data_IF_878554735707
#
_entry.id   IF_878554735707
#
_cell.length_a   1.000
_cell.length_b   1.000
_cell.length_c   1.000
_cell.angle_alpha   90.00
_cell.angle_beta   90.00
_cell.angle_gamma   90.00
#
_symmetry.space_group_name_H-M   'P 1'
#
loop_
_entity.id
_entity.type
_entity.pdbx_description
1 polymer ?
#
# COMPACT_ATOMS: atom_id res chain seq x y z
N UNK A 1 2.40 1.06 -20.22
CA UNK A 1 4.00 1.25 -20.13
C UNK A 1 4.51 0.81 -19.08
N UNK A 2 4.73 0.00 -18.54
CA UNK A 2 5.79 -0.67 -17.47
C UNK A 2 6.62 0.53 -17.23
N UNK A 3 6.51 1.69 -15.83
CA UNK A 3 7.67 2.52 -15.83
C UNK A 3 8.61 1.87 -14.90
N UNK A 4 9.47 3.02 -14.84
CA UNK A 4 10.47 2.78 -13.75
C UNK A 4 10.06 3.02 -12.32
N UNK A 5 9.93 2.33 -11.32
CA UNK A 5 9.48 2.94 -10.29
C UNK A 5 11.10 2.21 -8.75
N UNK A 6 10.60 2.93 -7.48
CA UNK A 6 11.33 3.18 -6.69
C UNK A 6 10.68 1.62 -5.55
N UNK A 7 11.23 0.97 -4.66
CA UNK A 7 10.94 0.41 -3.68
C UNK A 7 11.77 0.01 -2.46
N UNK A 8 11.25 0.62 -1.44
CA UNK A 8 12.25 0.95 -0.07
C UNK A 8 11.92 1.02 0.87
N UNK A 9 12.96 1.64 2.00
CA UNK A 9 12.40 2.19 2.85
C UNK A 9 12.08 3.68 3.55
N UNK A 10 11.04 4.07 4.28
CA UNK A 10 11.03 4.93 4.87
C UNK A 10 12.32 5.14 6.27
N UNK A 11 13.06 6.64 5.92
CA UNK A 11 14.16 6.63 6.94
C UNK A 11 13.32 8.04 7.77
N UNK A 12 14.15 8.30 8.40
CA UNK A 12 13.43 9.36 9.26
C UNK A 12 13.62 10.83 9.27
N UNK A 13 12.80 11.95 8.92
CA UNK A 13 12.63 12.86 8.56
C UNK A 13 12.31 12.75 6.78
N UNK A 14 11.62 12.13 6.54
CA UNK A 14 11.28 11.67 4.88
C UNK A 14 12.49 11.86 4.28
N UNK A 15 13.27 11.18 4.51
CA UNK A 15 14.78 10.51 3.78
C UNK A 15 13.79 9.19 3.72
N UNK A 16 14.46 8.36 2.62
CA UNK A 16 14.61 7.04 1.78
C UNK A 16 15.75 5.96 1.39
N UNK A 17 15.54 4.91 1.72
CA UNK A 17 16.79 4.30 1.01
C UNK A 17 15.89 2.76 0.03
N UNK A 18 16.07 3.15 -1.09
CA UNK A 18 15.20 2.24 -2.47
C UNK A 18 16.28 1.58 -3.35
N UNK A 19 15.63 0.56 -3.93
CA UNK A 19 16.31 0.31 -4.92
C UNK A 19 15.25 -0.26 -6.43
N UNK A 20 15.92 0.37 -7.33
CA UNK A 20 15.04 0.28 -8.58
C UNK A 20 14.51 -0.87 -8.77
N UNK A 21 13.05 -0.59 -9.18
CA UNK A 21 12.15 -1.81 -10.29
C UNK A 21 11.90 -1.30 -12.03
N UNK A 22 12.87 -1.80 -12.89
CA UNK A 22 13.04 -1.52 -13.97
C UNK A 22 11.31 -1.50 -14.55
N UNK A 23 10.87 -2.16 -14.86
CA UNK A 23 9.42 -2.76 -15.08
C UNK A 23 8.36 -2.77 -14.10
N UNK A 24 8.31 -1.32 -13.24
CA UNK A 24 7.77 -1.47 -11.92
C UNK A 24 6.19 -0.92 -12.82
N UNK A 25 5.18 -1.42 -11.61
CA UNK A 25 3.93 -1.35 -11.84
C UNK A 25 2.94 -0.06 -10.99
N UNK A 26 1.91 0.83 -11.23
CA UNK A 26 0.93 1.13 -10.76
C UNK A 26 0.65 0.55 -9.34
N UNK A 27 -0.35 1.39 -7.93
CA UNK A 27 -0.19 1.03 -6.92
C UNK A 27 -1.66 -0.42 -6.65
N UNK A 28 -2.32 -0.24 -7.93
CA UNK A 28 -3.30 -1.41 -7.97
C UNK A 28 -2.78 -2.83 -8.67
N UNK A 29 -1.55 -2.50 -8.94
CA UNK A 29 -1.03 -3.61 -9.38
C UNK A 29 0.25 -4.61 -8.09
N UNK A 30 1.11 -3.48 -7.79
CA UNK A 30 2.07 -3.82 -6.60
C UNK A 30 1.55 -3.67 -5.17
N UNK A 31 0.46 -2.94 -5.13
CA UNK A 31 0.17 -3.07 -3.23
C UNK A 31 -0.27 -4.73 -3.29
N UNK A 32 -1.30 -4.96 -4.34
CA UNK A 32 -1.83 -6.60 -3.80
C UNK A 32 -0.12 -7.49 -3.88
N UNK A 33 0.29 -7.15 -5.06
CA UNK A 33 1.48 -8.45 -5.12
C UNK A 33 2.51 -8.54 -4.04
N UNK A 34 2.92 -6.93 -3.69
CA UNK A 34 3.54 -7.15 -2.35
C UNK A 34 3.13 -7.59 -1.10
N UNK A 35 1.63 -8.06 -0.74
CA UNK A 35 1.11 -8.46 0.25
C UNK A 35 1.06 -10.02 0.17
N UNK A 36 0.79 -10.24 -1.34
CA UNK A 36 1.14 -11.83 -1.26
C UNK A 36 2.81 -12.35 -0.94
N UNK A 37 3.78 -11.56 -1.57
CA UNK A 37 5.57 -11.71 -1.26
C UNK A 37 5.38 -11.26 -0.18
N UNK A 38 4.65 -10.67 0.70
CA UNK A 38 5.12 -10.37 2.41
C UNK A 38 4.66 -11.88 3.12
N UNK A 39 3.00 -12.43 2.94
CA UNK A 39 2.10 -13.42 3.28
C UNK A 39 3.24 -14.46 3.35
N UNK A 40 2.81 -14.69 1.50
CA UNK A 40 2.76 -16.41 1.15
C UNK A 40 4.76 -16.81 1.21
N UNK A 41 6.09 -15.48 1.13
CA UNK A 41 7.51 -15.99 1.34
C UNK A 41 7.70 -15.82 2.34
N UNK A 42 7.29 -14.60 2.91
CA UNK A 42 8.28 -13.81 4.03
C UNK A 42 7.62 -14.38 5.30
N UNK A 43 6.08 -14.93 5.31
CA UNK A 43 5.28 -15.45 6.88
C UNK A 43 5.27 -14.04 7.37
N UNK A 44 4.89 -13.09 6.75
CA UNK A 44 4.29 -11.82 7.70
C UNK A 44 5.88 -11.02 8.21
N UNK A 45 7.24 -11.50 7.73
CA UNK A 45 8.31 -11.01 8.54
C UNK A 45 8.62 -9.72 7.57
N UNK A 46 8.26 -8.57 7.73
CA UNK A 46 8.26 -7.44 7.39
C UNK A 46 9.81 -6.55 7.33
N UNK A 47 10.63 -7.14 8.07
CA UNK A 47 12.12 -6.53 7.94
C UNK A 47 12.66 -7.74 7.09
N UNK A 48 12.88 -9.27 7.30
CA UNK A 48 13.12 -10.51 5.87
C UNK A 48 12.95 -9.78 4.71
N UNK A 49 11.55 -9.47 4.01
CA UNK A 49 11.05 -8.49 3.21
C UNK A 49 11.40 -7.39 2.39
N UNK A 50 11.81 -6.71 3.82
CA UNK A 50 12.59 -5.17 3.27
C UNK A 50 13.68 -5.84 2.95
N UNK A 51 14.18 -6.46 4.45
CA UNK A 51 15.94 -6.49 3.23
C UNK A 51 16.13 -7.54 2.24
N UNK A 52 15.72 -8.42 1.90
CA UNK A 52 15.31 -8.91 0.26
C UNK A 52 15.22 -7.86 -0.33
N UNK A 53 14.12 -6.98 -0.48
CA UNK A 53 14.19 -6.39 -1.52
C UNK A 53 15.07 -5.11 -1.74
N UNK A 54 15.88 -4.62 -0.41
CA UNK A 54 16.70 -3.87 -0.51
C UNK A 54 18.28 -4.37 -1.29
N UNK A 55 18.21 -5.64 -1.15
CA UNK A 55 19.07 -6.80 -1.50
C UNK A 55 19.94 -6.40 -3.00
N UNK A 56 19.13 -6.04 -3.96
CA UNK A 56 19.73 -5.60 -4.82
C UNK A 56 18.23 -4.99 -6.04
N UNK A 57 19.15 -4.40 -7.01
CA UNK A 57 17.97 -3.98 -8.21
C UNK A 57 17.22 -4.72 -8.86
N UNK A 58 15.72 -5.09 -9.09
CA UNK A 58 14.82 -5.71 -9.48
C UNK A 58 14.55 -5.36 -10.70
N UNK A 59 14.25 -6.49 -11.95
CA UNK A 59 13.87 -5.92 -13.28
C UNK A 59 12.13 -5.90 -12.99
N UNK A 60 11.52 -6.62 -12.34
CA UNK A 60 10.03 -6.92 -12.19
C UNK A 60 10.06 -7.96 -10.43
N UNK A 61 9.09 -7.62 -10.34
CA UNK A 61 8.47 -8.40 -8.78
C UNK A 61 7.79 -9.39 -9.34
N UNK A 62 7.91 -10.19 -8.41
CA UNK A 62 6.65 -11.24 -9.37
C UNK A 62 6.53 -12.61 -7.70
N UNK A 63 5.66 -13.39 -7.11
CA UNK A 63 5.20 -14.24 -6.14
C UNK A 63 6.09 -15.57 -6.77
N UNK A 64 5.62 -15.89 -8.04
CA UNK A 64 5.62 -16.95 -8.94
C UNK A 64 6.41 -17.01 -9.76
N UNK A 65 7.91 -16.33 -9.72
CA UNK A 65 8.56 -16.22 -10.88
C UNK A 65 9.62 -17.52 -11.60
N UNK A 66 8.96 -17.57 -12.91
CA UNK A 66 9.78 -18.70 -13.41
C UNK A 66 10.98 -18.41 -14.43
N UNK A 67 12.08 -19.38 -14.29
CA UNK A 67 13.15 -19.10 -14.97
C UNK A 67 13.15 -19.07 -16.54
N UNK A 68 13.40 -18.11 -17.11
CA UNK A 68 13.21 -17.71 -18.46
C UNK A 68 14.41 -18.20 -19.17
N UNK A 69 15.05 -18.47 -20.66
CA UNK A 69 16.25 -18.87 -20.93
C UNK A 69 17.30 -17.64 -21.51
N UNK A 70 16.70 -16.80 -21.38
CA UNK A 70 17.30 -15.34 -21.39
C UNK A 70 17.59 -14.56 -19.76
N UNK A 71 17.39 -15.41 -19.23
CA UNK A 71 17.44 -14.66 -17.52
C UNK A 71 18.64 -14.75 -17.29
N UNK A 72 19.67 -13.48 -17.31
CA UNK A 72 20.86 -13.54 -16.80
C UNK A 72 21.26 -13.82 -15.65
N UNK A 73 19.92 -13.90 -14.64
CA UNK A 73 20.30 -14.78 -13.10
C UNK A 73 18.87 -15.48 -12.99
N UNK A 74 19.15 -16.43 -11.97
CA UNK A 74 18.17 -17.20 -11.49
C UNK A 74 16.93 -15.81 -10.80
N UNK A 75 16.10 -16.47 -11.44
CA UNK A 75 15.25 -15.42 -10.25
C UNK A 75 14.55 -16.08 -8.97
N UNK A 76 14.28 -15.16 -7.69
CA UNK A 76 14.51 -14.97 -6.53
C UNK A 76 13.31 -15.29 -5.86
N UNK A 77 12.97 -16.70 -6.05
CA UNK A 77 11.54 -17.40 -5.28
C UNK A 77 10.98 -16.41 -4.16
N UNK A 78 9.72 -16.62 -4.95
CA UNK A 78 8.69 -16.02 -4.22
C UNK A 78 8.95 -14.01 -3.75
N UNK A 79 9.78 -13.88 -5.19
CA UNK A 79 10.18 -12.11 -4.99
C UNK A 79 10.26 -11.77 -6.36
N UNK A 80 11.04 -12.19 -7.32
CA UNK A 80 10.98 -11.88 -8.81
C UNK A 80 12.64 -11.76 -9.66
N UNK A 81 12.54 -11.19 -10.29
CA UNK A 81 13.64 -11.40 -10.74
C UNK A 81 14.78 -10.16 -11.09
N UNK A 82 16.05 -10.63 -10.62
CA UNK A 82 16.89 -9.89 -10.03
C UNK A 82 17.70 -8.71 -11.39
N UNK A 83 18.15 -7.64 -11.53
CA UNK A 83 18.88 -7.06 -12.13
C UNK A 83 20.28 -7.19 -12.54
N UNK A 84 20.87 -7.68 -13.79
CA UNK A 84 22.04 -7.84 -13.58
C UNK A 84 23.02 -6.82 -14.42
N UNK A 85 23.03 -5.83 -13.33
CA UNK A 85 24.00 -4.52 -13.89
C UNK A 85 24.93 -4.29 -13.03
N UNK A 86 26.17 -3.58 -13.33
CA UNK A 86 27.12 -2.98 -12.34
C UNK A 86 26.93 -1.82 -11.53
N UNK A 87 25.92 -1.11 -12.00
CA UNK A 87 25.13 -0.38 -10.78
C UNK A 87 24.09 -1.10 -10.02
N UNK A 88 24.42 -1.90 -9.06
CA UNK A 88 23.73 -2.31 -8.15
C UNK A 88 23.79 -1.27 -6.68
N UNK A 89 23.42 0.48 -7.22
CA UNK A 89 23.67 1.37 -5.54
C UNK A 89 22.31 1.17 -5.35
N UNK A 90 22.53 1.63 -3.96
CA UNK A 90 21.33 1.28 -3.30
C UNK A 90 21.01 3.37 -3.78
N UNK A 91 19.55 3.60 -3.92
CA UNK A 91 19.49 5.14 -3.83
C UNK A 91 19.00 5.42 -2.11
N UNK A 92 19.47 6.07 -2.09
CA UNK A 92 18.76 7.27 -0.95
C UNK A 92 19.01 9.16 -1.23
N UNK A 93 18.01 9.16 -0.59
CA UNK A 93 17.37 10.26 -1.31
C UNK A 93 15.96 10.98 -0.11
N UNK A 94 15.50 11.73 -0.23
CA UNK A 94 14.49 12.77 0.43
C UNK A 94 12.97 12.97 -0.34
N UNK A 95 12.33 12.62 -0.01
CA UNK A 95 10.57 12.85 -0.16
C UNK A 95 10.49 14.49 -0.78
N UNK A 96 11.69 15.57 -0.05
CA UNK A 96 10.99 16.88 -0.31
C UNK A 96 12.40 17.16 -1.81
N UNK A 97 12.88 16.26 -2.44
CA UNK A 97 14.03 16.58 -3.46
C UNK A 97 13.14 16.63 -4.55
N UNK A 98 13.93 17.58 -5.64
CA UNK A 98 13.51 17.89 -6.80
C UNK A 98 13.64 16.54 -7.41
N UNK A 99 12.78 16.23 -8.41
CA UNK A 99 12.78 14.73 -9.25
C UNK A 99 12.70 15.47 -11.14
N UNK A 100 14.12 15.25 -11.32
CA UNK A 100 14.47 15.85 -13.00
C UNK A 100 14.38 13.93 -13.71
N UNK A 101 13.09 13.64 -14.13
CA UNK A 101 13.43 12.04 -14.49
C UNK A 101 12.26 10.74 -14.96
N UNK A 102 12.19 9.84 -14.96
CA UNK A 102 11.49 9.00 -15.63
C UNK A 102 10.98 8.24 -14.71
N UNK A 103 10.81 8.00 -13.40
CA UNK A 103 10.37 7.50 -12.17
C UNK A 103 8.90 8.24 -11.50
N UNK A 104 7.89 6.96 -11.95
CA UNK A 104 6.93 7.17 -11.69
C UNK A 104 6.22 7.06 -10.61
N UNK A 105 6.67 6.18 -9.66
CA UNK A 105 6.17 5.46 -8.39
C UNK A 105 7.60 5.66 -7.21
N UNK A 106 7.16 5.79 -5.72
CA UNK A 106 7.99 5.59 -5.02
C UNK A 106 7.02 4.41 -3.98
N UNK A 107 7.78 3.37 -3.40
CA UNK A 107 7.12 2.41 -2.42
C UNK A 107 8.06 2.47 -1.50
N UNK A 108 7.37 2.92 0.15
CA UNK A 108 8.28 3.04 0.93
C UNK A 108 7.63 2.10 1.97
N UNK A 109 8.30 1.36 2.50
CA UNK A 109 7.87 0.14 3.82
C UNK A 109 7.99 1.00 4.76
N UNK A 110 7.12 1.40 6.07
CA UNK A 110 7.25 1.70 6.99
C UNK A 110 7.24 0.54 8.21
N UNK A 111 8.58 0.09 8.47
CA UNK A 111 8.82 -1.22 9.41
C UNK A 111 7.69 -1.23 10.86
N UNK A 112 7.79 -0.25 10.99
CA UNK A 112 7.66 -0.45 12.42
C UNK A 112 5.69 0.17 13.11
N UNK A 113 5.07 0.28 11.26
CA UNK A 113 3.60 0.32 11.17
C UNK A 113 3.34 -0.54 10.29
N UNK A 114 3.67 -1.49 9.84
CA UNK A 114 3.72 -2.40 8.60
C UNK A 114 3.16 -2.17 7.37
N UNK A 115 3.40 -0.86 7.02
CA UNK A 115 2.71 -0.13 6.52
C UNK A 115 3.98 -0.06 5.08
N UNK A 116 2.81 -0.15 4.06
CA UNK A 116 3.24 1.19 2.87
C UNK A 116 2.98 2.01 2.36
N UNK A 117 3.61 3.08 1.79
CA UNK A 117 3.21 4.11 1.37
C UNK A 117 3.28 4.43 -0.04
N UNK A 118 2.73 4.88 -0.61
CA UNK A 118 2.91 5.24 -2.15
C UNK A 118 2.85 6.29 -2.11
N UNK A 119 3.91 6.92 -3.67
CA UNK A 119 4.30 8.19 -3.64
C UNK A 119 4.59 7.96 -5.33
N UNK A 120 3.71 9.52 -5.79
CA UNK A 120 4.11 9.78 -6.81
C UNK A 120 4.82 11.16 -7.69
N UNK A 121 5.50 11.12 -8.72
CA UNK A 121 6.70 11.89 -8.69
C UNK A 121 6.04 12.84 -10.05
N UNK A 122 5.47 11.79 -11.22
CA UNK A 122 5.56 12.43 -12.71
C UNK A 122 5.14 14.07 -12.89
N UNK A 123 3.61 14.19 -11.95
CA UNK A 123 2.67 14.92 -12.76
C UNK A 123 2.94 16.23 -11.54
N UNK A 124 4.28 15.92 -10.83
CA UNK A 124 4.05 17.09 -9.79
C UNK A 124 5.80 17.27 -9.91
N UNK A 125 6.89 16.74 -10.36
CA UNK A 125 8.43 17.08 -10.09
C UNK A 125 9.13 16.81 -8.56
N UNK A 126 8.05 16.30 -8.21
CA UNK A 126 8.33 15.77 -6.42
C UNK A 126 7.84 14.74 -5.85
N UNK A 127 8.09 14.34 -4.78
CA UNK A 127 7.40 12.97 -4.36
C UNK A 127 6.12 13.50 -3.48
N UNK A 128 5.45 13.23 -4.11
CA UNK A 128 3.74 13.79 -3.16
C UNK A 128 3.06 12.46 -2.89
N UNK A 129 2.32 12.23 -1.42
CA UNK A 129 1.87 10.73 -1.20
C UNK A 129 0.82 10.60 -2.07
N UNK A 130 0.60 9.90 -2.88
CA UNK A 130 -0.40 9.17 -2.89
C UNK A 130 -1.36 8.14 -2.10
N UNK A 131 -0.48 7.52 -1.74
CA UNK A 131 -1.78 6.16 -1.14
C UNK A 131 -1.20 5.92 0.33
N UNK A 132 -1.61 4.93 1.56
CA UNK A 132 -1.38 4.62 2.07
C UNK A 132 -2.19 2.85 2.47
N UNK A 133 -0.93 2.45 2.87
CA UNK A 133 -2.06 0.43 2.71
C UNK A 133 -1.43 -0.30 3.79
N UNK A 134 -2.01 -0.76 4.99
CA UNK A 134 -1.66 -1.66 5.42
C UNK A 134 -0.89 -3.00 4.47
N UNK A 135 0.30 -3.80 5.26
CA UNK A 135 0.61 -5.33 4.67
C UNK A 135 -0.36 -6.21 5.12
N UNK A 136 -0.66 -6.26 6.18
CA UNK A 136 -1.72 -7.04 6.49
C UNK A 136 -3.70 -5.98 6.01
N UNK A 137 -3.91 -6.95 5.20
CA UNK A 137 -5.34 -6.31 4.33
C UNK A 137 -6.09 -6.57 5.67
N UNK A 138 -6.07 -7.16 6.44
CA UNK A 138 -7.33 -7.13 8.14
C UNK A 138 -7.29 -6.00 8.54
N UNK A 139 -6.03 -5.14 8.66
CA UNK A 139 -5.93 -3.94 9.36
C UNK A 139 -6.34 -2.36 8.70
N UNK A 140 -6.55 -3.12 6.97
CA UNK A 140 -7.41 -1.86 5.91
C UNK A 140 -8.65 -2.06 6.51
N UNK A 141 -9.72 -0.94 6.00
CA UNK A 141 -10.99 -0.86 6.34
C UNK A 141 -11.83 -1.60 5.33
N UNK A 142 -11.03 -1.17 3.67
CA UNK A 142 -11.78 -1.52 2.39
C UNK A 142 -10.53 -2.49 1.75
N UNK A 143 -11.16 -3.27 1.89
CA UNK A 143 -10.03 -4.71 0.53
C UNK A 143 -10.48 -4.92 -0.19
N UNK A 144 -10.12 -4.59 -2.06
CA UNK A 144 -10.33 -5.01 -3.03
C UNK A 144 -9.69 -6.20 -3.17
N UNK A 145 -11.08 -7.33 -2.76
CA UNK A 145 -10.94 -9.27 -4.07
C UNK A 145 -11.32 -8.89 -4.88
N UNK A 146 -10.60 -10.14 -5.39
CA UNK A 146 -10.59 -10.72 -7.08
C UNK A 146 -12.07 -11.27 -6.99
N UNK A 147 -13.39 -10.92 -7.41
CA UNK A 147 -14.26 -12.25 -7.91
C UNK A 147 -13.74 -13.43 -7.61
N UNK A 148 -14.35 -14.61 -7.06
CA UNK A 148 -14.53 -16.13 -7.25
C UNK A 148 -14.57 -16.74 -8.49
N UNK A 149 -15.22 -15.80 -9.78
CA UNK A 149 -15.54 -16.64 -10.69
C UNK A 149 -14.68 -15.52 -12.13
N UNK A 150 -13.77 -14.78 -11.23
CA UNK A 150 -13.30 -13.99 -12.71
C UNK A 150 -13.94 -12.51 -12.66
N UNK A 151 -15.13 -12.41 -12.05
CA UNK A 151 -15.68 -10.85 -12.44
C UNK A 151 -14.62 -9.86 -11.65
N UNK A 152 -15.66 -8.83 -11.66
CA UNK A 152 -15.36 -7.34 -11.32
C UNK A 152 -14.24 -7.76 -10.26
N UNK A 153 -13.46 -6.82 -9.92
CA UNK A 153 -12.52 -6.76 -8.23
C UNK A 153 -14.06 -6.12 -7.71
N UNK A 154 -14.53 -6.81 -6.72
CA UNK A 154 -15.46 -6.26 -5.47
C UNK A 154 -14.63 -5.37 -4.10
N UNK A 155 -15.23 -4.55 -3.82
CA UNK A 155 -14.62 -4.09 -2.56
C UNK A 155 -15.30 -4.04 -0.86
N UNK A 156 -14.17 -4.91 -0.07
CA UNK A 156 -15.30 -5.70 1.26
C UNK A 156 -14.83 -4.87 2.59
N UNK A 157 -15.89 -4.34 2.93
CA UNK A 157 -15.71 -3.83 4.42
C UNK A 157 -14.80 -4.69 5.11
N UNK A 158 -13.97 -4.61 5.77
CA UNK A 158 -13.31 -5.78 6.68
C UNK A 158 -13.92 -5.20 8.34
N UNK A 159 -15.06 -4.56 8.55
CA UNK A 159 -15.31 -4.51 9.62
C UNK A 159 -16.94 -5.16 9.57
N UNK A 160 -17.70 -5.12 8.70
CA UNK A 160 -19.02 -5.66 8.99
C UNK A 160 -19.15 -6.66 7.73
N UNK A 161 -18.07 -6.87 6.90
CA UNK A 161 -18.40 -7.59 5.79
C UNK A 161 -19.49 -7.39 4.68
N UNK A 162 -19.84 -6.11 4.48
CA UNK A 162 -20.20 -5.24 3.07
C UNK A 162 -19.69 -5.46 1.84
N UNK A 163 -20.38 -5.64 1.33
CA UNK A 163 -19.43 -5.90 -0.62
C UNK A 163 -20.20 -4.93 -1.31
N UNK A 164 -19.08 -4.02 -1.92
CA UNK A 164 -19.87 -3.11 -2.82
C UNK A 164 -20.82 -2.00 -2.39
N UNK A 165 -20.73 -1.44 -0.84
CA UNK A 165 -21.54 -1.08 -0.32
C UNK A 165 -20.96 0.08 0.49
N UNK A 166 -19.50 0.90 -0.65
CA UNK A 166 -18.84 1.61 -0.28
C UNK A 166 -18.74 2.97 -0.98
N UNK A 167 -19.07 3.75 -0.29
CA UNK A 167 -18.77 5.42 -1.35
C UNK A 167 -17.35 5.75 -0.87
N UNK A 168 -16.97 6.36 -2.20
CA UNK A 168 -15.61 6.73 -2.65
C UNK A 168 -15.56 8.42 -2.75
N UNK A 169 -15.21 9.56 -2.30
CA UNK A 169 -14.91 10.58 -2.74
C UNK A 169 -13.93 10.87 -3.32
N UNK A 170 -12.83 11.74 -4.28
CA UNK A 170 -12.04 12.34 -4.20
C UNK A 170 -11.95 13.44 -4.76
N UNK A 171 -11.53 14.44 -3.97
CA UNK A 171 -11.42 16.01 -4.14
C UNK A 171 -9.78 16.31 -4.33
N UNK A 172 -10.08 17.54 -4.97
CA UNK A 172 -8.38 18.30 -5.25
C UNK A 172 -7.96 18.75 -3.50
N UNK A 173 -6.96 18.78 -3.07
CA UNK A 173 -7.07 18.77 -1.74
C UNK A 173 -6.99 20.56 -1.55
N UNK A 174 -7.30 21.27 -0.50
CA UNK A 174 -7.27 22.04 -0.35
C UNK A 174 -5.40 22.77 0.28
N UNK A 175 -4.71 21.75 -0.13
CA UNK A 175 -3.37 21.91 0.78
C UNK A 175 -2.65 22.55 -0.75
N UNK A 176 -3.29 22.60 -1.73
CA UNK A 176 -3.06 23.41 -3.02
C UNK A 176 -1.89 22.49 -4.00
N UNK A 177 -2.08 21.00 -3.44
CA UNK A 177 -1.54 20.14 -4.12
C UNK A 177 -2.29 18.62 -3.84
N UNK A 178 -2.37 17.59 -4.77
CA UNK A 178 -2.28 15.90 -4.56
C UNK A 178 -4.37 15.93 -4.32
N UNK A 179 -4.68 14.98 -3.95
CA UNK A 179 -6.09 14.83 -3.59
C UNK A 179 -6.52 14.51 -2.28
N UNK A 180 -7.56 15.13 -1.54
CA UNK A 180 -8.19 14.55 -0.30
C UNK A 180 -9.30 13.52 -0.99
N UNK A 181 -8.87 12.25 -0.20
CA UNK A 181 -9.67 10.63 -0.47
C UNK A 181 -10.67 10.95 0.58
N UNK A 182 -11.82 10.10 0.46
CA UNK A 182 -12.56 9.82 1.76
C UNK A 182 -13.34 8.58 1.01
N UNK A 183 -13.07 7.31 2.02
CA UNK A 183 -13.81 5.77 1.37
C UNK A 183 -14.54 5.52 3.01
N UNK A 184 -15.78 5.14 2.93
CA UNK A 184 -16.92 5.28 3.91
C UNK A 184 -17.89 3.89 3.44
N UNK A 185 -17.89 3.20 4.39
CA UNK A 185 -19.00 1.75 4.68
C UNK A 185 -20.54 2.50 4.78
N UNK A 186 -21.35 2.41 3.66
CA UNK A 186 -22.71 3.11 4.13
C UNK A 186 -23.52 2.11 4.68
N UNK A 187 -22.66 0.63 4.87
CA UNK A 187 -23.24 -0.28 6.06
C UNK A 187 -22.98 0.40 7.57
N UNK A 188 -21.93 0.40 8.10
CA UNK A 188 -21.35 0.21 9.10
C UNK A 188 -20.85 1.58 9.54
N UNK A 189 -20.74 2.96 8.27
CA UNK A 189 -20.00 4.07 8.95
C UNK A 189 -18.93 3.77 9.18
N UNK A 190 -18.00 2.42 9.30
CA UNK A 190 -16.77 2.80 9.10
C UNK A 190 -15.77 3.90 7.95
N UNK A 191 -14.62 4.71 8.50
CA UNK A 191 -14.54 5.13 7.59
C UNK A 191 -13.20 5.62 7.00
N UNK A 192 -12.19 5.70 6.15
CA UNK A 192 -11.26 6.07 5.75
C UNK A 192 -11.12 7.68 5.21
N UNK A 193 -10.28 8.73 5.89
CA UNK A 193 -9.82 9.81 4.72
C UNK A 193 -8.62 9.84 4.60
N UNK A 194 -7.98 10.33 3.56
CA UNK A 194 -6.16 10.67 2.73
C UNK A 194 -6.20 11.86 2.63
N UNK A 195 -5.77 12.67 3.20
CA UNK A 195 -4.99 14.34 2.89
C UNK A 195 -3.60 14.11 2.72
N UNK A 196 -2.91 15.21 1.80
CA UNK A 196 -1.86 14.99 1.52
C UNK A 196 -0.80 15.84 3.00
N UNK A 197 -1.51 16.38 3.74
CA UNK A 197 -0.89 17.02 4.67
C UNK A 197 -1.01 16.47 6.18
N UNK A 198 -1.72 15.94 6.43
CA UNK A 198 -1.82 15.28 7.81
C UNK A 198 -2.48 13.42 7.48
N UNK A 199 -2.22 12.83 6.66
CA UNK A 199 -2.23 10.93 6.11
C UNK A 199 -3.37 10.78 6.55
N UNK A 200 -3.73 9.73 6.48
CA UNK A 200 -4.64 8.76 6.86
C UNK A 200 -5.62 8.73 8.16
N UNK A 201 -6.59 9.09 8.13
CA UNK A 201 -7.09 9.20 9.60
C UNK A 201 -8.54 8.04 9.31
N UNK A 202 -8.67 6.91 10.12
CA UNK A 202 -8.92 5.88 10.24
C UNK A 202 -10.00 5.82 11.43
N UNK A 203 -11.45 5.81 10.93
CA UNK A 203 -12.71 5.92 12.38
C UNK A 203 -13.19 4.28 11.71
N UNK A 204 -13.19 3.56 12.87
CA UNK A 204 -13.43 1.88 12.57
C UNK A 204 -14.96 2.19 14.20
N UNK A 205 -15.67 1.81 13.08
CA UNK A 205 -17.55 1.97 13.77
C UNK A 205 -17.67 0.35 14.67
N UNK A 206 -17.80 0.80 16.22
CA UNK A 206 -17.88 -0.75 16.72
C UNK A 206 -19.25 -1.59 15.89
N UNK A 207 -19.23 -2.76 15.54
CA UNK A 207 -20.01 -3.87 14.56
C UNK A 207 -20.08 -5.21 15.20
N UNK A 208 -21.15 -5.97 15.77
CA UNK A 208 -22.90 -4.71 15.14
C UNK A 208 -23.31 -3.43 16.26
N UNK A 209 -23.95 -2.86 16.16
CA UNK A 209 -24.42 -1.48 16.85
C UNK A 209 -24.19 -2.33 18.33
N UNK A 210 -23.92 -1.90 19.29
CA UNK A 210 -24.11 -2.31 20.24
C UNK A 210 -25.65 -1.22 20.94
N UNK A 211 -26.37 -2.21 20.92
CA UNK A 211 -27.56 -1.33 22.37
C UNK A 211 -27.13 -1.05 22.50
N UNK A 212 -28.05 0.35 23.23
CA UNK A 212 -27.69 0.94 24.14
C UNK A 212 -28.21 0.34 25.44
N UNK A 213 -27.10 0.31 26.18
CA UNK A 213 -27.86 -0.91 27.30
C UNK A 213 -29.33 -0.19 28.25
N UNK A 214 -30.03 -1.25 27.94
CA UNK A 214 -31.67 -0.84 28.66
C UNK A 214 -31.31 -0.49 29.65
N UNK A 215 -31.06 0.55 30.58
CA UNK A 215 -30.81 0.75 32.55
C UNK A 215 -31.90 -0.30 33.21
N UNK A 216 -31.25 -0.99 33.79
CA UNK A 216 -32.29 -1.74 34.46
C UNK A 216 -32.84 -0.53 35.91
N UNK A 217 -33.51 -0.02 35.05
CA UNK A 217 -34.29 0.86 35.90
C UNK A 217 -35.47 0.15 36.92
N UNK A 218 -34.87 -0.72 37.90
CA UNK A 218 -35.71 -1.51 38.73
C UNK A 218 -35.69 -0.97 40.06
N UNK A 219 -36.46 0.12 40.20
CA UNK A 219 -36.61 1.13 41.21
C UNK A 219 -37.30 -0.17 42.11
N UNK A 220 -36.75 0.02 43.10
CA UNK A 220 -37.43 -1.10 44.53
C UNK A 220 -37.62 0.26 45.26
N UNK A 221 -38.67 0.94 45.45
CA UNK A 221 -39.11 1.25 46.76
C UNK A 221 -40.04 0.56 47.80
N UNK A 222 -39.34 0.43 48.84
CA UNK A 222 -39.99 -0.22 49.99
C UNK A 222 -39.07 0.69 51.18
#
# INVERSE_FOLDING_TARGET
MSTPTLIGLAAFRGRYTARLIQFGEGPEVLVPLLRRIWTDTFGRDTNAMAAALLARNWWSLAINPKARRWDRQPPVPGLGYPVVTEDDTIRRGSLREHLDGFVEWLYLLHLDQRRLVVYEATVHGRWLRHSAHHLDPVEDLFVTTPALDGGPEMTVCTVCGAVDEIDHVEVPSMAGYGYDTATSCTRCGSSVATDPMFGDHVVRKPWPPQQPATGDATGSAR
#
